data_IF_943619621284
#
_entry.id   IF_943619621284
#
_cell.length_a   1.000
_cell.length_b   1.000
_cell.length_c   1.000
_cell.angle_alpha   90.00
_cell.angle_beta   90.00
_cell.angle_gamma   90.00
#
_symmetry.space_group_name_H-M   'P 1'
#
loop_
_entity.id
_entity.type
_entity.pdbx_description
1 polymer ?
#
# COMPACT_ATOMS: atom_id res chain seq x y z
N UNK A 1 19.79 -70.40 -64.23
CA UNK A 1 20.75 -69.92 -63.54
C UNK A 1 20.79 -68.48 -63.48
N UNK A 2 19.66 -67.97 -62.49
CA UNK A 2 20.22 -67.27 -61.02
C UNK A 2 20.71 -65.60 -61.31
N UNK A 3 19.95 -64.90 -60.57
CA UNK A 3 20.01 -63.99 -59.60
C UNK A 3 21.52 -63.52 -59.24
N UNK A 4 21.57 -62.07 -60.11
CA UNK A 4 22.33 -60.95 -59.26
C UNK A 4 21.31 -59.94 -59.62
N UNK A 5 20.00 -59.40 -58.86
CA UNK A 5 20.15 -59.01 -57.77
C UNK A 5 20.59 -57.24 -57.01
N UNK A 6 19.06 -56.94 -56.90
CA UNK A 6 19.62 -55.73 -56.10
C UNK A 6 20.31 -55.09 -55.81
N UNK A 7 19.81 -53.73 -55.67
CA UNK A 7 20.68 -52.55 -55.30
C UNK A 7 20.46 -51.47 -55.79
N UNK A 8 19.53 -51.30 -57.10
CA UNK A 8 19.57 -49.40 -57.40
C UNK A 8 17.87 -49.21 -57.66
N UNK A 9 16.81 -50.20 -57.49
CA UNK A 9 15.89 -50.10 -57.76
C UNK A 9 15.15 -49.85 -56.18
N UNK A 10 15.91 -49.38 -55.22
CA UNK A 10 15.49 -48.62 -53.89
C UNK A 10 15.93 -47.56 -53.48
N UNK A 11 15.41 -46.47 -54.60
CA UNK A 11 15.14 -45.38 -54.19
C UNK A 11 13.22 -45.16 -54.23
N UNK A 12 12.53 -45.85 -53.87
CA UNK A 12 11.09 -45.73 -53.18
C UNK A 12 11.37 -45.27 -51.89
N UNK A 13 11.59 -44.27 -51.54
CA UNK A 13 11.56 -43.83 -50.37
C UNK A 13 11.04 -42.15 -50.77
N UNK A 14 9.46 -42.07 -51.32
CA UNK A 14 9.05 -41.29 -50.24
C UNK A 14 9.13 -40.66 -49.33
N UNK A 15 9.73 -39.22 -49.75
CA UNK A 15 9.65 -38.13 -49.30
C UNK A 15 8.16 -37.64 -49.18
N UNK A 16 7.05 -37.99 -49.04
CA UNK A 16 6.33 -37.17 -49.29
C UNK A 16 6.19 -36.44 -47.71
N UNK A 17 6.68 -35.29 -48.64
CA UNK A 17 6.26 -33.89 -47.28
C UNK A 17 5.04 -34.08 -47.42
N UNK A 18 4.62 -34.31 -46.02
CA UNK A 18 3.65 -34.34 -46.23
C UNK A 18 3.31 -32.58 -45.08
N UNK A 19 3.88 -31.40 -46.41
CA UNK A 19 3.06 -30.36 -46.23
C UNK A 19 1.45 -30.79 -46.06
N UNK A 20 0.81 -31.09 -44.87
CA UNK A 20 -0.73 -30.78 -44.89
C UNK A 20 -1.36 -29.49 -45.74
N UNK A 21 -1.07 -29.50 -47.12
CA UNK A 21 -1.83 -28.81 -47.80
C UNK A 21 -3.13 -28.69 -47.74
N UNK A 22 -3.30 -27.46 -46.90
CA UNK A 22 -4.91 -27.62 -46.44
C UNK A 22 -5.19 -27.31 -48.02
N UNK A 23 -6.57 -27.75 -48.21
CA UNK A 23 -6.73 -27.44 -49.43
C UNK A 23 -8.24 -26.69 -49.26
N UNK A 24 -8.37 -25.73 -49.98
CA UNK A 24 -9.79 -24.42 -49.62
C UNK A 24 -10.39 -24.61 -50.39
N UNK A 25 -11.91 -25.02 -50.07
CA UNK A 25 -12.85 -24.74 -50.38
C UNK A 25 -13.53 -24.05 -50.57
N UNK A 26 -13.93 -23.60 -51.77
CA UNK A 26 -14.57 -22.21 -52.11
C UNK A 26 -15.81 -22.83 -52.08
N UNK A 27 -16.64 -23.84 -52.38
CA UNK A 27 -18.32 -24.33 -52.05
C UNK A 27 -18.52 -24.42 -50.51
N UNK A 28 -17.87 -24.57 -50.07
CA UNK A 28 -17.91 -24.89 -48.09
C UNK A 28 -17.75 -23.38 -47.91
N UNK A 29 -19.23 -22.87 -47.46
CA UNK A 29 -19.54 -21.69 -46.49
C UNK A 29 -19.02 -21.22 -45.11
N UNK A 30 -18.59 -20.13 -44.93
CA UNK A 30 -17.25 -20.21 -44.33
C UNK A 30 -18.37 -19.76 -43.08
N UNK A 31 -18.01 -20.15 -41.61
CA UNK A 31 -18.94 -19.86 -40.68
C UNK A 31 -18.86 -18.44 -40.43
N UNK A 32 -20.40 -18.03 -40.07
CA UNK A 32 -21.32 -16.89 -40.13
C UNK A 32 -21.93 -16.62 -38.82
N UNK A 33 -22.09 -15.67 -38.35
CA UNK A 33 -23.07 -15.31 -37.15
C UNK A 33 -21.80 -15.20 -35.67
N UNK A 34 -20.53 -14.97 -36.06
CA UNK A 34 -19.64 -15.29 -34.95
C UNK A 34 -19.85 -14.28 -34.44
N UNK A 35 -20.04 -14.68 -32.94
CA UNK A 35 -20.00 -13.83 -31.50
C UNK A 35 -19.47 -14.28 -30.29
N UNK A 36 -18.71 -13.64 -29.98
CA UNK A 36 -18.41 -14.01 -28.17
C UNK A 36 -18.88 -13.02 -27.12
N UNK A 37 -19.70 -14.77 -26.61
CA UNK A 37 -20.33 -13.81 -24.68
C UNK A 37 -19.60 -14.71 -23.72
N UNK A 38 -19.43 -13.53 -22.73
CA UNK A 38 -18.56 -14.50 -21.75
C UNK A 38 -17.60 -14.98 -21.86
N UNK A 39 -16.34 -14.75 -22.62
CA UNK A 39 -15.47 -15.34 -23.20
C UNK A 39 -15.35 -16.48 -24.04
N UNK A 40 -16.88 -17.07 -24.28
CA UNK A 40 -16.80 -17.77 -25.11
C UNK A 40 -17.23 -17.34 -26.75
N UNK A 41 -16.56 -17.91 -27.65
CA UNK A 41 -16.87 -18.13 -29.64
C UNK A 41 -18.12 -19.12 -29.64
N UNK A 42 -19.28 -18.27 -30.71
CA UNK A 42 -20.17 -19.21 -30.99
C UNK A 42 -19.64 -18.83 -32.35
N UNK A 43 -20.72 -19.61 -33.32
CA UNK A 43 -21.23 -19.39 -34.41
C UNK A 43 -22.34 -20.55 -35.44
N UNK A 44 -22.84 -19.96 -36.16
CA UNK A 44 -23.99 -21.03 -36.54
C UNK A 44 -23.20 -21.91 -37.45
N UNK A 45 -23.54 -22.83 -37.39
CA UNK A 45 -23.39 -24.71 -38.03
C UNK A 45 -23.35 -24.13 -39.67
N UNK A 46 -21.86 -24.83 -40.21
CA UNK A 46 -21.73 -24.68 -41.55
C UNK A 46 -22.49 -26.15 -42.10
N UNK A 47 -23.01 -26.18 -43.34
CA UNK A 47 -23.38 -27.34 -44.00
C UNK A 47 -22.88 -28.11 -44.34
N UNK A 48 -22.49 -29.35 -44.45
CA UNK A 48 -21.59 -30.33 -44.27
C UNK A 48 -19.91 -30.60 -43.90
N UNK A 49 -20.08 -29.54 -42.80
CA UNK A 49 -18.79 -29.03 -41.66
C UNK A 49 -18.87 -31.07 -41.09
N UNK A 50 -17.69 -30.98 -41.03
CA UNK A 50 -17.11 -32.12 -39.86
C UNK A 50 -16.74 -31.66 -38.75
N UNK A 51 -15.82 -30.60 -38.73
CA UNK A 51 -15.42 -29.82 -38.20
C UNK A 51 -15.18 -28.47 -37.87
N UNK A 52 -14.33 -27.63 -37.10
CA UNK A 52 -14.15 -26.26 -37.17
C UNK A 52 -12.33 -26.09 -36.99
N UNK A 53 -11.96 -24.89 -37.16
CA UNK A 53 -10.75 -24.42 -36.39
C UNK A 53 -10.68 -23.18 -36.22
N UNK A 54 -10.96 -22.83 -35.01
CA UNK A 54 -10.56 -21.74 -34.21
C UNK A 54 -9.57 -21.11 -33.80
N UNK A 55 -9.40 -20.07 -34.57
CA UNK A 55 -7.88 -19.09 -34.75
C UNK A 55 -7.74 -17.99 -33.45
N UNK A 56 -7.00 -17.90 -32.89
CA UNK A 56 -6.81 -17.05 -31.70
C UNK A 56 -5.31 -16.35 -31.80
N UNK A 57 -5.44 -15.08 -32.89
CA UNK A 57 -4.53 -14.87 -33.25
C UNK A 57 -3.66 -15.98 -34.43
N UNK A 58 -2.42 -16.21 -34.54
CA UNK A 58 -1.55 -17.22 -34.85
C UNK A 58 -2.17 -18.55 -34.60
N UNK A 59 -2.66 -18.98 -33.57
CA UNK A 59 -3.03 -19.85 -32.91
C UNK A 59 -3.73 -21.12 -32.83
N UNK A 60 -3.89 -22.49 -33.70
CA UNK A 60 -5.32 -23.12 -33.99
C UNK A 60 -5.68 -23.91 -33.03
N UNK A 61 -6.95 -23.83 -32.96
CA UNK A 61 -8.10 -25.14 -31.72
C UNK A 61 -8.83 -25.62 -32.69
N UNK A 62 -8.41 -27.16 -33.13
CA UNK A 62 -9.52 -27.63 -33.88
C UNK A 62 -10.71 -27.77 -32.75
N UNK A 63 -12.23 -27.89 -33.37
CA UNK A 63 -13.07 -28.13 -32.68
C UNK A 63 -14.11 -28.90 -33.46
N UNK A 64 -15.21 -29.81 -32.36
CA UNK A 64 -16.33 -30.97 -33.07
C UNK A 64 -17.32 -29.96 -33.29
N UNK A 65 -17.45 -28.56 -32.54
CA UNK A 65 -18.94 -28.14 -31.78
C UNK A 65 -18.76 -26.92 -32.45
N UNK A 66 -20.00 -25.88 -32.36
CA UNK A 66 -20.02 -24.79 -32.85
C UNK A 66 -19.71 -23.57 -32.33
N UNK A 67 -19.02 -23.99 -31.18
CA UNK A 67 -18.51 -23.18 -29.83
C UNK A 67 -17.13 -23.45 -29.40
N UNK A 68 -16.50 -22.29 -28.55
CA UNK A 68 -15.24 -22.63 -27.82
C UNK A 68 -15.00 -21.49 -26.88
N UNK A 69 -14.80 -22.38 -25.68
CA UNK A 69 -14.70 -21.16 -24.34
C UNK A 69 -12.67 -20.76 -24.17
N UNK A 70 -13.28 -19.58 -24.93
CA UNK A 70 -11.41 -18.62 -24.70
C UNK A 70 -10.90 -18.69 -23.14
N UNK A 71 -11.62 -18.52 -22.25
CA UNK A 71 -11.20 -18.42 -21.03
C UNK A 71 -10.05 -19.73 -20.62
N UNK A 72 -10.36 -20.91 -21.16
CA UNK A 72 -9.36 -21.87 -21.11
C UNK A 72 -8.37 -21.87 -21.58
N UNK A 73 -7.34 -20.93 -22.18
CA UNK A 73 -6.67 -21.09 -22.97
C UNK A 73 -5.53 -20.34 -22.49
N UNK A 74 -5.98 -19.26 -20.79
CA UNK A 74 -4.73 -18.96 -20.09
C UNK A 74 -4.69 -17.65 -21.11
N UNK A 75 -4.95 -16.83 -21.86
CA UNK A 75 -4.55 -15.85 -22.77
C UNK A 75 -3.87 -14.64 -21.56
N UNK A 76 -2.37 -13.90 -22.08
CA UNK A 76 -2.38 -12.74 -21.28
C UNK A 76 -3.60 -11.88 -21.55
N UNK A 77 -3.41 -10.48 -20.68
CA UNK A 77 -3.56 -9.51 -20.95
C UNK A 77 -3.13 -8.76 -22.70
N UNK A 78 -4.42 -8.31 -23.56
CA UNK A 78 -4.26 -7.92 -24.46
C UNK A 78 -5.45 -8.24 -25.14
N UNK A 79 -5.55 -7.75 -26.98
CA UNK A 79 -6.77 -8.03 -27.55
C UNK A 79 -6.25 -8.88 -28.60
N UNK A 80 -6.95 -10.28 -28.89
CA UNK A 80 -7.01 -11.17 -29.74
C UNK A 80 -7.88 -11.07 -30.93
N UNK A 81 -7.53 -11.71 -32.07
CA UNK A 81 -8.10 -11.38 -33.12
C UNK A 81 -8.57 -12.84 -33.48
N UNK A 82 -9.67 -13.34 -33.16
CA UNK A 82 -10.61 -14.66 -33.05
C UNK A 82 -11.06 -14.46 -34.64
N UNK A 83 -10.89 -15.52 -35.77
CA UNK A 83 -11.83 -15.82 -36.54
C UNK A 83 -11.72 -17.38 -36.65
N UNK A 84 -12.98 -18.33 -37.56
CA UNK A 84 -13.27 -19.61 -37.47
C UNK A 84 -13.01 -19.94 -38.80
N UNK A 85 -12.98 -20.98 -39.24
CA UNK A 85 -12.90 -22.03 -40.42
C UNK A 85 -13.73 -23.03 -39.87
N UNK A 86 -14.89 -23.37 -41.16
CA UNK A 86 -15.47 -24.92 -41.59
C UNK A 86 -14.66 -26.00 -42.07
N UNK A 87 -14.41 -27.65 -41.66
CA UNK A 87 -13.09 -27.94 -42.38
C UNK A 87 -14.26 -29.26 -42.58
N UNK A 88 -14.14 -29.72 -43.80
CA UNK A 88 -14.76 -30.90 -44.22
C UNK A 88 -13.64 -31.66 -45.09
N UNK A 89 -13.48 -33.07 -44.59
CA UNK A 89 -12.33 -33.98 -44.94
C UNK A 89 -10.47 -33.16 -44.80
N UNK A 90 -10.21 -33.00 -45.64
CA UNK A 90 -8.92 -32.34 -45.85
C UNK A 90 -9.05 -31.19 -46.09
N UNK A 91 -10.39 -30.19 -46.35
CA UNK A 91 -10.34 -28.79 -46.60
C UNK A 91 -10.49 -28.36 -45.98
N UNK A 92 -10.50 -26.79 -46.02
CA UNK A 92 -11.42 -25.58 -45.21
C UNK A 92 -11.99 -24.82 -46.28
N UNK A 93 -12.80 -24.19 -45.28
CA UNK A 93 -13.73 -23.01 -45.98
C UNK A 93 -13.01 -21.88 -45.88
N UNK A 94 -13.35 -20.75 -46.59
CA UNK A 94 -12.78 -19.11 -46.38
C UNK A 94 -12.84 -18.95 -44.71
N UNK A 95 -11.82 -18.17 -43.72
CA UNK A 95 -12.48 -17.48 -42.83
C UNK A 95 -13.42 -16.85 -42.37
N UNK A 96 -14.34 -17.04 -41.08
CA UNK A 96 -15.22 -16.10 -40.63
C UNK A 96 -14.93 -14.25 -40.66
N UNK A 97 -16.12 -13.82 -40.13
CA UNK A 97 -15.31 -12.73 -40.07
C UNK A 97 -14.77 -12.36 -38.62
N UNK A 98 -13.80 -11.27 -38.60
CA UNK A 98 -12.70 -11.57 -37.43
C UNK A 98 -13.20 -10.85 -35.95
N UNK A 99 -13.50 -11.51 -35.02
CA UNK A 99 -14.01 -10.98 -33.72
C UNK A 99 -12.91 -10.24 -32.73
N UNK A 100 -12.74 -8.85 -31.95
CA UNK A 100 -11.66 -9.01 -31.36
C UNK A 100 -11.98 -9.35 -29.84
N UNK A 101 -11.00 -10.26 -29.27
CA UNK A 101 -11.18 -10.86 -27.87
C UNK A 101 -10.53 -9.89 -27.43
N UNK A 102 -11.07 -9.38 -25.76
CA UNK A 102 -10.12 -8.82 -25.07
C UNK A 102 -10.03 -9.36 -23.96
N UNK A 103 -9.20 -9.22 -23.78
CA UNK A 103 -8.10 -9.89 -21.99
C UNK A 103 -7.77 -8.87 -21.15
N UNK A 104 -8.88 -8.41 -20.25
CA UNK A 104 -8.47 -7.44 -19.86
C UNK A 104 -7.95 -7.30 -18.30
N UNK A 105 -6.72 -6.32 -17.67
CA UNK A 105 -6.25 -6.58 -16.62
C UNK A 105 -6.79 -6.75 -15.19
N UNK A 106 -7.16 -8.24 -14.53
CA UNK A 106 -8.07 -8.00 -13.59
C UNK A 106 -7.44 -7.34 -12.72
N UNK A 107 -8.40 -6.97 -11.35
CA UNK A 107 -8.20 -6.26 -10.37
C UNK A 107 -7.74 -7.18 -9.39
N UNK A 108 -6.52 -6.95 -8.78
CA UNK A 108 -5.72 -7.75 -8.17
C UNK A 108 -6.22 -8.42 -6.73
N UNK A 109 -6.18 -9.79 -6.73
CA UNK A 109 -6.78 -10.35 -5.62
C UNK A 109 -6.12 -10.33 -4.20
N UNK A 110 -4.94 -9.75 -4.88
CA UNK A 110 -3.99 -9.87 -3.19
C UNK A 110 -2.81 -8.58 -3.71
N UNK A 111 -2.16 -8.34 -2.38
CA UNK A 111 -1.34 -7.28 -2.42
C UNK A 111 0.08 -7.84 -1.54
N UNK A 112 1.39 -7.40 -2.28
CA UNK A 112 2.01 -7.65 -1.74
C UNK A 112 2.89 -7.20 -0.09
N UNK A 113 3.11 -7.97 0.86
CA UNK A 113 3.25 -6.56 2.24
C UNK A 113 4.58 -5.68 1.79
N UNK A 114 4.16 -4.34 2.40
CA UNK A 114 5.36 -3.55 2.50
C UNK A 114 6.43 -3.73 3.18
N UNK A 115 7.46 -3.81 1.99
CA UNK A 115 8.89 -4.00 2.60
C UNK A 115 10.08 -2.90 2.60
N UNK A 116 10.84 -3.30 3.58
CA UNK A 116 12.32 -2.48 3.68
C UNK A 116 11.81 -1.36 4.27
N UNK A 117 10.82 -1.37 5.18
CA UNK A 117 10.12 -0.80 6.29
C UNK A 117 11.39 -0.27 7.14
N UNK A 118 11.34 1.57 7.38
CA UNK A 118 12.84 2.04 7.67
C UNK A 118 11.69 3.10 8.61
N UNK A 119 12.46 3.70 9.85
CA UNK A 119 12.40 4.69 10.74
C UNK A 119 13.51 5.39 11.06
N UNK A 120 13.45 6.95 10.09
CA UNK A 120 14.66 7.96 10.22
C UNK A 120 13.93 8.86 11.01
N UNK A 121 14.99 9.39 12.33
CA UNK A 121 13.71 10.56 13.41
C UNK A 121 12.37 9.91 13.12
N UNK A 122 11.68 11.24 12.98
CA UNK A 122 9.70 10.88 13.27
C UNK A 122 9.48 10.46 12.07
N UNK A 123 10.09 9.88 11.03
CA UNK A 123 9.57 9.63 9.73
C UNK A 123 10.00 8.09 9.11
N UNK A 124 9.16 7.31 9.24
CA UNK A 124 8.38 5.66 8.68
C UNK A 124 8.35 5.86 7.30
N UNK A 125 9.43 5.22 6.77
CA UNK A 125 9.54 4.92 4.83
C UNK A 125 9.67 3.53 4.40
N UNK A 126 9.03 3.16 3.52
CA UNK A 126 8.87 1.75 3.01
C UNK A 126 8.83 1.60 1.18
N UNK A 127 9.21 0.73 0.37
CA UNK A 127 8.97 -0.01 -0.56
C UNK A 127 7.29 0.78 -1.54
N UNK A 128 7.30 1.32 -2.48
CA UNK A 128 6.03 0.96 -2.67
C UNK A 128 5.92 -0.49 -3.55
N UNK A 129 4.56 -1.26 -2.94
CA UNK A 129 4.16 -1.77 -3.76
C UNK A 129 2.89 -1.61 -5.06
N UNK A 130 3.26 -2.50 -5.96
CA UNK A 130 2.87 -2.57 -6.91
C UNK A 130 1.33 -2.73 -7.23
N UNK A 131 0.41 -2.04 -7.77
CA UNK A 131 -0.88 -1.79 -7.78
C UNK A 131 -1.59 -1.44 -6.33
N UNK A 132 -0.76 -1.15 -5.37
CA UNK A 132 -1.20 -0.72 -4.11
C UNK A 132 -2.07 0.91 -4.99
N UNK A 133 -2.79 1.43 -4.12
CA UNK A 133 -3.56 3.11 -4.13
C UNK A 133 -3.17 4.17 -3.15
N UNK A 134 -2.68 3.37 -2.18
CA UNK A 134 -2.37 4.14 -0.77
C UNK A 134 -1.50 2.74 0.23
N UNK A 135 -1.54 3.41 1.69
CA UNK A 135 -0.75 2.46 2.52
C UNK A 135 -1.95 3.11 4.13
N UNK A 136 -1.61 2.12 4.93
CA UNK A 136 -2.00 1.93 6.48
C UNK A 136 -1.47 2.16 7.20
N UNK A 137 -1.16 3.03 7.85
CA UNK A 137 0.09 3.11 8.90
C UNK A 137 -0.42 2.84 9.90
N UNK A 138 -0.11 1.59 11.16
CA UNK A 138 -0.83 1.14 12.10
C UNK A 138 0.23 1.81 13.42
N UNK A 139 -0.07 2.19 14.26
CA UNK A 139 0.90 2.73 15.85
C UNK A 139 -0.23 2.12 16.75
N UNK A 140 0.46 1.38 17.59
CA UNK A 140 -0.48 0.62 18.55
C UNK A 140 -1.88 0.29 18.57
N UNK A 141 -2.38 0.21 17.51
CA UNK A 141 -4.02 -0.32 16.80
C UNK A 141 -4.41 1.23 16.26
N UNK A 142 -4.03 2.19 16.49
CA UNK A 142 -4.81 3.10 15.32
C UNK A 142 -3.82 3.36 14.20
N UNK A 143 -5.39 3.68 12.88
CA UNK A 143 -5.00 3.26 11.42
C UNK A 143 -4.72 4.79 11.38
N UNK A 144 -3.24 5.71 10.75
CA UNK A 144 -3.46 6.31 9.23
C UNK A 144 -2.71 5.89 8.50
N UNK A 145 -4.10 6.30 7.46
CA UNK A 145 -3.89 6.10 5.58
C UNK A 145 -3.09 7.42 5.04
N UNK A 146 -2.52 7.08 4.45
CA UNK A 146 -1.65 8.00 3.44
C UNK A 146 -1.45 7.27 2.21
N UNK A 147 -0.70 8.23 0.54
CA UNK A 147 -0.88 7.67 -0.33
C UNK A 147 0.47 7.94 -0.74
N UNK A 148 1.65 8.49 0.02
CA UNK A 148 2.86 8.41 0.09
C UNK A 148 3.56 6.90 0.33
N UNK A 149 4.40 6.58 0.23
CA UNK A 149 5.54 5.73 0.55
C UNK A 149 5.94 5.96 1.82
N UNK A 150 5.52 6.92 2.75
CA UNK A 150 6.02 7.22 4.07
C UNK A 150 5.10 8.28 4.87
N UNK A 151 5.47 7.94 6.38
CA UNK A 151 4.52 8.84 7.00
C UNK A 151 5.31 9.66 8.16
N UNK A 152 5.03 10.65 8.47
CA UNK A 152 5.91 11.61 9.69
C UNK A 152 4.81 11.55 11.08
N UNK A 153 5.60 10.96 12.02
CA UNK A 153 4.96 10.66 13.31
C UNK A 153 4.80 12.00 14.43
N UNK A 154 6.27 12.78 13.82
CA UNK A 154 6.50 14.34 14.66
C UNK A 154 5.24 14.90 15.17
N UNK A 155 4.85 15.26 13.85
CA UNK A 155 2.71 16.09 14.45
C UNK A 155 1.88 15.56 15.46
N UNK A 156 1.92 14.13 15.12
CA UNK A 156 1.22 13.49 16.49
C UNK A 156 1.61 13.63 18.18
N UNK A 157 0.28 13.34 18.70
CA UNK A 157 0.55 13.99 19.66
C UNK A 157 0.64 12.54 20.60
N UNK A 158 2.17 11.77 20.81
CA UNK A 158 1.92 10.91 21.77
C UNK A 158 2.52 11.12 22.83
N UNK A 159 2.07 10.63 23.47
CA UNK A 159 2.71 10.42 25.23
C UNK A 159 4.31 9.42 25.40
N UNK A 160 4.91 9.78 25.82
CA UNK A 160 6.29 9.09 26.27
C UNK A 160 6.17 7.79 26.14
N UNK A 161 6.65 7.16 25.60
CA UNK A 161 6.53 5.57 25.47
C UNK A 161 6.91 5.10 24.18
N UNK A 162 7.30 3.79 24.10
CA UNK A 162 7.49 2.87 23.21
C UNK A 162 6.32 2.56 21.74
N UNK A 163 6.18 2.97 20.59
CA UNK A 163 5.16 2.62 19.52
C UNK A 163 5.78 1.32 19.07
N UNK A 164 4.70 0.99 18.60
CA UNK A 164 5.07 -0.58 17.37
C UNK A 164 4.48 -0.05 16.02
N UNK A 165 5.01 -0.02 15.15
CA UNK A 165 4.56 0.84 13.49
C UNK A 165 4.88 -0.37 13.02
N UNK A 166 3.43 -0.79 12.16
CA UNK A 166 3.57 -1.14 10.80
C UNK A 166 2.78 -0.84 9.85
N UNK A 167 2.73 -1.15 8.57
CA UNK A 167 2.77 -0.73 7.16
C UNK A 167 1.72 -1.58 6.39
N UNK A 168 0.28 -2.01 5.96
CA UNK A 168 -0.24 -2.15 5.28
C UNK A 168 0.01 -1.35 3.87
N UNK A 169 -0.43 -2.09 2.47
CA UNK A 169 -1.14 -1.71 1.38
C UNK A 169 -1.97 -1.62 1.30
N UNK A 170 -3.26 -0.27 0.61
CA UNK A 170 -3.88 -0.97 0.20
C UNK A 170 -4.64 -0.24 -1.58
N UNK A 171 -5.68 -1.24 -1.61
CA UNK A 171 -6.29 -0.85 -3.03
C UNK A 171 -8.07 -0.94 -2.73
N UNK A 172 -8.47 -0.04 -2.46
CA UNK A 172 -10.29 0.10 -2.37
C UNK A 172 -10.59 -0.40 -1.10
N UNK A 173 -10.85 -2.03 -0.39
CA UNK A 173 -11.48 -2.27 0.10
C UNK A 173 -10.36 -3.17 0.84
N UNK A 174 -9.29 -3.83 -0.48
CA UNK A 174 -7.69 -5.46 -0.06
C UNK A 174 -6.83 -4.16 0.55
N UNK A 175 -6.92 -5.44 1.51
CA UNK A 175 -5.44 -4.96 2.29
C UNK A 175 -4.27 -5.94 2.22
N UNK A 176 -3.15 -5.47 2.70
CA UNK A 176 -2.22 -6.58 2.67
C UNK A 176 -1.87 -7.10 4.00
N UNK A 177 -0.86 -8.08 4.15
CA UNK A 177 -0.60 -8.45 5.71
C UNK A 177 0.51 -7.59 6.26
N UNK A 178 0.32 -7.07 7.28
CA UNK A 178 0.78 -6.01 7.58
C UNK A 178 2.55 -6.31 7.54
N UNK A 179 3.36 -4.98 7.46
CA UNK A 179 4.88 -5.20 7.52
C UNK A 179 5.48 -5.71 8.50
N UNK A 180 6.89 -5.81 8.74
CA UNK A 180 7.72 -5.81 9.67
C UNK A 180 7.37 -4.78 10.65
N UNK A 181 7.87 -4.71 11.75
CA UNK A 181 7.23 -3.08 13.04
C UNK A 181 9.01 -2.87 12.98
N UNK A 182 8.71 -1.50 12.85
CA UNK A 182 9.50 -0.75 13.73
C UNK A 182 9.21 0.12 14.74
N UNK A 183 10.22 0.22 15.72
CA UNK A 183 10.00 0.99 16.89
C UNK A 183 10.01 2.68 16.86
N UNK A 184 9.39 3.12 17.33
CA UNK A 184 8.92 4.63 17.49
C UNK A 184 9.53 5.09 18.98
N UNK A 185 10.28 5.55 19.42
CA UNK A 185 10.45 6.20 21.03
C UNK A 185 10.17 7.43 21.53
N UNK A 186 8.79 7.64 22.39
CA UNK A 186 8.92 9.62 22.19
C UNK A 186 9.14 9.67 23.92
N UNK A 187 10.51 10.15 24.12
CA UNK A 187 11.28 10.15 25.44
C UNK A 187 10.23 11.28 26.29
N UNK A 188 10.20 11.04 27.22
CA UNK A 188 9.60 11.71 28.41
C UNK A 188 10.75 13.04 28.40
N UNK A 189 10.47 14.19 28.66
CA UNK A 189 11.06 15.55 28.90
C UNK A 189 11.53 15.05 30.15
N UNK A 190 12.83 15.43 30.33
CA UNK A 190 13.89 15.01 31.93
C UNK A 190 13.29 16.98 32.02
N UNK A 191 12.84 17.57 32.85
CA UNK A 191 12.55 18.53 33.96
C UNK A 191 13.89 18.71 34.61
N UNK A 192 14.15 19.55 35.35
CA UNK A 192 15.23 19.72 35.60
C UNK A 192 14.46 20.25 36.90
N UNK A 193 14.46 19.82 38.23
CA UNK A 193 13.45 20.50 39.12
C UNK A 193 14.03 21.78 40.02
N UNK A 194 15.42 21.70 39.80
CA UNK A 194 15.86 22.88 40.53
C UNK A 194 15.83 24.24 39.73
N UNK A 195 16.21 24.25 38.21
CA UNK A 195 15.82 25.09 37.08
C UNK A 195 14.08 25.54 37.37
N UNK A 196 13.30 24.53 37.73
CA UNK A 196 12.10 24.94 37.30
C UNK A 196 11.76 25.36 38.64
N UNK A 197 12.07 25.29 40.00
CA UNK A 197 11.66 25.99 40.92
C UNK A 197 12.45 26.99 41.15
N UNK A 198 13.54 27.16 40.79
CA UNK A 198 14.11 28.40 40.36
C UNK A 198 13.32 29.41 40.14
N UNK A 199 12.55 29.35 38.50
CA UNK A 199 12.16 29.95 37.98
C UNK A 199 10.58 30.35 38.04
N UNK A 200 10.03 29.36 39.34
CA UNK A 200 8.79 29.72 39.69
C UNK A 200 9.02 30.86 40.89
N UNK A 201 9.91 30.26 41.49
CA UNK A 201 10.11 31.32 43.12
C UNK A 201 10.88 32.72 42.63
N UNK A 202 11.44 32.69 41.63
CA UNK A 202 11.67 34.22 40.88
C UNK A 202 10.50 35.00 40.32
N UNK A 203 9.20 34.30 40.02
CA UNK A 203 8.09 35.15 39.59
C UNK A 203 7.46 35.95 41.15
N UNK A 204 8.03 35.48 42.26
CA UNK A 204 7.47 35.89 43.43
C UNK A 204 8.15 37.33 43.54
N UNK A 205 9.78 36.91 43.33
CA UNK A 205 10.97 38.30 43.68
C UNK A 205 11.96 37.77 42.51
N UNK A 206 12.74 38.99 41.73
CA UNK A 206 13.72 37.96 40.62
C UNK A 206 14.93 38.04 41.31
N UNK A 207 15.15 38.48 42.85
CA UNK A 207 16.35 38.50 43.41
C UNK A 207 16.49 37.27 44.20
N UNK A 208 15.38 35.87 43.84
CA UNK A 208 15.43 35.39 45.10
C UNK A 208 16.56 33.80 44.17
N UNK A 209 16.76 33.16 45.37
CA UNK A 209 17.74 31.89 45.16
C UNK A 209 17.18 30.91 45.22
N UNK A 210 17.60 29.90 45.83
CA UNK A 210 17.44 28.22 46.18
C UNK A 210 17.89 28.39 47.56
N UNK A 211 19.13 28.93 48.20
CA UNK A 211 20.06 28.90 49.48
C UNK A 211 20.21 30.10 50.04
N UNK A 212 18.82 30.71 49.69
CA UNK A 212 18.90 32.54 50.65
C UNK A 212 18.70 31.72 52.15
N UNK A 213 19.43 32.33 52.84
CA UNK A 213 18.96 32.19 54.63
C UNK A 213 19.25 33.49 55.21
N UNK A 214 18.72 33.52 56.52
CA UNK A 214 18.02 34.81 57.05
C UNK A 214 18.88 36.16 56.91
N UNK A 215 20.19 35.41 57.42
CA UNK A 215 21.44 36.49 57.20
C UNK A 215 21.41 37.38 55.97
N UNK A 216 20.66 36.87 54.63
CA UNK A 216 20.56 37.29 53.48
C UNK A 216 20.04 39.04 53.85
N UNK A 217 19.29 38.84 54.71
CA UNK A 217 17.72 39.48 54.61
C UNK A 217 17.94 40.69 55.49
N UNK A 218 17.53 42.07 55.44
CA UNK A 218 17.48 43.23 56.63
C UNK A 218 16.39 42.81 58.19
N UNK A 219 15.29 42.09 57.11
CA UNK A 219 14.69 41.74 58.24
C UNK A 219 13.71 40.36 58.57
N UNK A 220 13.73 40.24 59.26
CA UNK A 220 13.21 38.97 60.00
C UNK A 220 11.60 38.55 58.80
N UNK A 221 10.66 39.73 58.37
CA UNK A 221 9.42 39.06 58.13
C UNK A 221 9.67 39.32 56.47
N UNK A 222 10.83 39.89 55.82
CA UNK A 222 11.19 39.51 54.46
C UNK A 222 12.02 37.83 54.27
N UNK A 223 12.37 37.65 54.79
CA UNK A 223 13.18 35.96 55.11
C UNK A 223 11.71 34.78 55.36
N UNK A 224 11.07 35.40 56.38
CA UNK A 224 9.48 34.63 56.15
C UNK A 224 8.67 34.70 54.95
N UNK A 225 8.82 35.78 54.48
CA UNK A 225 7.88 35.83 53.06
C UNK A 225 8.48 35.12 51.70
N UNK A 226 9.95 35.12 51.82
CA UNK A 226 10.88 34.08 50.91
C UNK A 226 10.63 32.83 51.95
N UNK A 227 10.50 32.23 51.94
CA UNK A 227 10.39 30.85 52.77
C UNK A 227 8.51 30.23 52.56
N UNK A 228 7.47 31.29 52.34
CA UNK A 228 6.10 31.11 52.11
C UNK A 228 6.45 31.02 50.55
N UNK A 229 7.22 31.86 50.00
CA UNK A 229 7.40 31.54 48.50
C UNK A 229 7.64 30.23 47.88
N UNK A 230 8.91 30.16 48.45
CA UNK A 230 9.51 28.53 48.38
C UNK A 230 8.79 27.93 48.56
N UNK A 231 8.09 27.58 49.86
CA UNK A 231 6.83 26.57 49.73
C UNK A 231 5.90 26.54 48.81
N UNK A 232 5.28 27.61 48.39
CA UNK A 232 4.53 27.71 47.10
C UNK A 232 5.05 27.06 45.81
N UNK A 233 6.14 27.20 45.58
CA UNK A 233 7.28 27.09 44.52
C UNK A 233 7.33 25.51 44.73
N UNK A 234 7.79 25.15 45.55
CA UNK A 234 7.96 23.45 45.74
C UNK A 234 6.81 22.72 45.40
N UNK A 235 5.74 23.06 46.25
CA UNK A 235 4.63 22.54 46.19
C UNK A 235 4.14 22.53 44.51
N UNK A 236 3.87 23.28 43.69
CA UNK A 236 4.06 23.67 42.16
C UNK A 236 4.85 22.68 41.58
N UNK A 237 5.70 23.06 41.87
CA UNK A 237 7.09 22.64 41.27
C UNK A 237 6.40 21.13 40.92
N UNK A 238 6.92 20.55 42.41
CA UNK A 238 6.15 18.96 41.98
C UNK A 238 5.13 18.62 41.34
N UNK A 239 3.73 19.30 41.92
CA UNK A 239 3.02 19.04 40.69
C UNK A 239 2.96 18.80 39.61
N UNK A 240 3.97 20.22 38.81
CA UNK A 240 4.25 19.84 37.65
C UNK A 240 4.96 19.11 37.15
N UNK A 241 6.03 18.67 37.64
CA UNK A 241 6.42 17.59 37.19
C UNK A 241 6.10 16.52 37.28
N UNK A 242 4.94 15.64 38.51
CA UNK A 242 4.11 14.52 38.21
C UNK A 242 3.11 14.77 37.46
N UNK A 243 2.68 15.53 36.59
CA UNK A 243 2.08 16.16 35.42
C UNK A 243 2.65 16.07 34.33
N UNK A 244 4.02 15.57 34.15
CA UNK A 244 4.93 15.83 33.03
C UNK A 244 4.39 17.15 32.02
N UNK A 245 4.08 18.29 32.38
CA UNK A 245 4.65 19.56 32.53
C UNK A 245 5.88 19.67 31.82
N UNK A 246 5.97 20.29 30.06
CA UNK A 246 6.65 20.80 30.23
C UNK A 246 7.90 22.32 31.16
N UNK A 247 8.99 22.52 30.97
CA UNK A 247 9.53 23.69 32.22
C UNK A 247 8.76 25.09 31.43
N UNK A 248 8.48 25.22 30.10
CA UNK A 248 7.82 26.17 29.58
C UNK A 248 6.48 26.48 30.21
N UNK A 249 5.82 25.39 29.84
CA UNK A 249 3.88 25.08 30.04
C UNK A 249 3.61 25.62 31.54
N UNK A 250 5.13 24.75 32.58
CA UNK A 250 4.86 24.84 34.10
C UNK A 250 5.07 26.33 34.54
N UNK A 251 6.26 27.10 34.16
CA UNK A 251 6.34 28.39 34.11
C UNK A 251 5.57 29.38 33.31
N UNK A 252 5.26 29.44 32.65
CA UNK A 252 3.88 30.24 31.81
C UNK A 252 2.31 30.07 32.68
N UNK A 253 2.16 28.73 33.37
CA UNK A 253 1.27 28.61 33.57
C UNK A 253 1.18 29.35 35.12
N UNK A 254 2.31 28.97 36.22
CA UNK A 254 2.62 29.66 37.61
C UNK A 254 2.34 31.12 36.96
N UNK A 255 3.36 31.73 36.12
CA UNK A 255 3.04 33.00 35.92
C UNK A 255 1.34 33.75 35.52
N UNK A 256 1.22 33.10 34.68
CA UNK A 256 -0.47 33.48 34.54
C UNK A 256 -1.69 33.81 35.62
N UNK A 257 -0.99 32.43 36.54
CA UNK A 257 -1.66 32.11 37.69
C UNK A 257 -1.31 33.62 38.61
N UNK A 258 0.03 34.03 38.90
CA UNK A 258 0.59 34.51 40.00
C UNK A 258 0.15 35.98 39.62
N UNK A 259 0.03 36.15 38.29
CA UNK A 259 -1.00 37.52 37.66
C UNK A 259 -2.21 37.75 37.40
N UNK A 260 -2.99 36.78 37.53
CA UNK A 260 -4.42 37.05 37.52
C UNK A 260 -4.74 38.32 38.45
N UNK A 261 -4.76 38.57 39.23
CA UNK A 261 -5.20 39.77 40.15
C UNK A 261 -5.19 40.56 39.95
N UNK A 262 -3.68 41.28 39.29
CA UNK A 262 -3.33 42.53 38.85
C UNK A 262 -4.30 42.60 38.04
N UNK A 263 -4.11 42.04 36.82
CA UNK A 263 -4.90 42.07 35.38
C UNK A 263 -6.68 42.45 35.78
N UNK A 264 -6.95 41.69 36.69
CA UNK A 264 -8.68 41.80 37.04
C UNK A 264 -8.78 43.49 37.36
N UNK A 265 -7.77 43.74 38.20
CA UNK A 265 -7.85 45.00 38.54
C UNK A 265 -7.87 46.27 37.72
N UNK A 266 -6.98 45.74 36.54
CA UNK A 266 -6.81 47.22 35.54
C UNK A 266 -7.90 46.93 34.20
N UNK A 267 -9.05 45.62 34.59
CA UNK A 267 -9.93 45.80 33.58
C UNK A 267 -11.70 46.35 34.04
N UNK A 268 -11.53 46.78 35.34
CA UNK A 268 -12.34 47.86 36.02
C UNK A 268 -12.52 48.92 36.04
N UNK A 269 -10.76 49.71 35.73
CA UNK A 269 -10.53 51.45 35.63
C UNK A 269 -10.51 51.87 33.80
#
# INVERSE_FOLDING_TARGET
MRKLALLVFVLLTTFALAACDRQIDLDLDPPSNVVITAGVVSWDAVDEADSYIVFVGLTEYPVTTTSFDLNTLGLGVGTYQISVVAVKGDAQSLPSSVVPFVVEDGEPTSLATPQNVQLVGSVVSWNPVPNALGYVVIINSISYPTTNTSFNLGPLDLAPGTYSITVQATRNALLSSPSSAVQYTVSAEVVDRDALLLGVLRTFDEDYDLDLTESDFDYEWEFDDYQSALAIANAYTGAAIDMQMSEANALGMFQHMFELPDRMYDMDS
#
